data_IF_968602608173
#
_entry.id   IF_968602608173
#
_cell.length_a   1.000
_cell.length_b   1.000
_cell.length_c   1.000
_cell.angle_alpha   90.00
_cell.angle_beta   90.00
_cell.angle_gamma   90.00
#
_symmetry.space_group_name_H-M   'P 1'
#
loop_
_entity.id
_entity.type
_entity.pdbx_description
1 polymer ?
#
# COMPACT_ATOMS: atom_id res chain seq x y z
N UNK A 1 0.60 28.77 -13.95
CA UNK A 1 -0.29 28.38 -12.75
C UNK A 1 0.68 27.21 -12.05
N UNK A 2 0.46 27.74 -10.90
CA UNK A 2 1.48 27.45 -9.79
C UNK A 2 1.29 26.02 -9.57
N UNK A 3 2.77 25.64 -9.08
CA UNK A 3 3.11 24.20 -9.28
C UNK A 3 2.04 23.55 -8.22
N UNK A 4 1.86 24.25 -6.81
CA UNK A 4 0.86 23.91 -5.89
C UNK A 4 -0.51 23.15 -6.21
N UNK A 5 -0.98 24.04 -7.11
CA UNK A 5 -2.45 23.70 -8.09
C UNK A 5 -2.21 22.55 -8.79
N UNK A 6 -0.87 22.18 -9.33
CA UNK A 6 -0.98 21.49 -10.42
C UNK A 6 -1.11 19.96 -9.53
N UNK A 7 0.14 19.52 -8.50
CA UNK A 7 -0.20 18.84 -7.04
C UNK A 7 -1.68 18.27 -6.66
N UNK A 8 -2.29 19.52 -6.56
CA UNK A 8 -3.73 19.22 -6.08
C UNK A 8 -4.33 18.45 -6.79
N UNK A 9 -4.53 19.00 -8.08
CA UNK A 9 -5.38 18.50 -9.56
C UNK A 9 -4.80 16.95 -9.75
N UNK A 10 -3.51 16.56 -9.31
CA UNK A 10 -2.80 15.33 -10.04
C UNK A 10 -3.46 14.58 -9.02
N UNK A 11 -3.00 14.84 -7.70
CA UNK A 11 -3.63 13.64 -6.23
C UNK A 11 -5.24 13.57 -6.17
N UNK A 12 -5.94 14.61 -7.17
CA UNK A 12 -7.38 14.62 -6.86
C UNK A 12 -7.90 13.51 -7.93
N UNK A 13 -7.37 13.72 -9.31
CA UNK A 13 -7.14 12.72 -10.59
C UNK A 13 -7.10 10.90 -9.94
N UNK A 14 -5.50 10.88 -9.41
CA UNK A 14 -5.06 9.87 -8.96
C UNK A 14 -6.33 8.73 -7.84
N UNK A 15 -7.01 9.80 -6.68
CA UNK A 15 -8.19 9.23 -6.10
C UNK A 15 -9.20 9.28 -6.50
N UNK A 16 -9.73 9.91 -8.00
CA UNK A 16 -10.77 9.55 -8.38
C UNK A 16 -11.08 8.66 -9.09
N UNK A 17 -9.94 7.27 -9.54
CA UNK A 17 -10.45 6.26 -10.31
C UNK A 17 -10.35 6.12 -11.16
N UNK A 18 -10.13 7.41 -12.14
CA UNK A 18 -10.75 7.44 -13.61
C UNK A 18 -8.80 7.80 -14.49
N UNK A 19 -8.30 6.56 -14.71
CA UNK A 19 -7.89 6.57 -15.80
C UNK A 19 -6.49 7.00 -15.62
N UNK A 20 -5.34 6.15 -14.54
CA UNK A 20 -4.18 6.07 -14.65
C UNK A 20 -4.27 4.20 -14.85
N UNK A 21 -3.90 3.66 -16.16
CA UNK A 21 -3.47 2.54 -16.25
C UNK A 21 -2.07 2.47 -16.16
N UNK A 22 -1.73 3.08 -14.73
CA UNK A 22 -0.24 2.74 -14.44
C UNK A 22 0.18 0.88 -14.77
N UNK A 23 1.67 0.64 -15.45
CA UNK A 23 1.91 -0.55 -15.03
C UNK A 23 3.28 -0.68 -15.32
N UNK A 24 3.48 -2.37 -14.95
CA UNK A 24 5.03 -2.25 -14.97
C UNK A 24 5.06 -3.50 -16.58
N UNK A 25 5.67 -2.54 -17.25
CA UNK A 25 6.29 -3.31 -18.73
C UNK A 25 7.73 -4.07 -18.45
N UNK A 26 8.25 -5.05 -19.34
CA UNK A 26 9.22 -5.76 -19.70
C UNK A 26 9.55 -6.01 -20.73
N UNK A 27 10.72 -5.18 -21.09
CA UNK A 27 10.84 -5.02 -22.48
C UNK A 27 12.51 -5.15 -22.54
N UNK A 28 13.00 -5.86 -23.31
CA UNK A 28 14.44 -6.51 -23.45
C UNK A 28 15.31 -6.39 -22.71
N UNK A 29 14.39 -7.55 -21.73
CA UNK A 29 14.71 -7.95 -20.23
C UNK A 29 15.36 -7.06 -19.09
N UNK A 30 14.50 -5.78 -19.59
CA UNK A 30 14.64 -5.02 -18.46
C UNK A 30 13.12 -3.98 -17.96
N UNK A 31 12.87 -3.60 -16.84
CA UNK A 31 11.68 -3.55 -16.41
C UNK A 31 11.28 -1.97 -16.47
N UNK A 32 10.45 -1.82 -16.94
CA UNK A 32 9.61 0.04 -17.04
C UNK A 32 8.23 0.24 -16.04
N UNK A 33 8.31 0.79 -15.55
CA UNK A 33 7.70 1.71 -15.04
C UNK A 33 6.61 2.77 -16.14
N UNK A 34 5.23 2.70 -16.01
CA UNK A 34 4.34 3.61 -17.61
C UNK A 34 3.23 3.99 -16.70
N UNK A 35 3.13 5.61 -16.86
CA UNK A 35 1.79 5.88 -16.86
C UNK A 35 1.46 6.65 -17.63
N UNK A 36 0.86 6.18 -18.93
CA UNK A 36 0.67 6.60 -20.40
C UNK A 36 0.14 8.21 -20.45
N UNK A 37 -0.75 8.30 -19.25
CA UNK A 37 -1.88 9.80 -19.34
C UNK A 37 -0.70 10.80 -19.00
N UNK A 38 0.69 10.27 -18.50
CA UNK A 38 1.49 11.52 -18.09
C UNK A 38 2.39 11.43 -18.81
N UNK A 39 2.32 10.83 -20.18
CA UNK A 39 3.62 10.51 -20.98
C UNK A 39 5.02 10.18 -20.80
N UNK A 40 5.14 9.45 -19.03
CA UNK A 40 5.80 8.83 -18.44
C UNK A 40 6.20 7.68 -18.45
N UNK A 41 7.51 7.46 -18.97
CA UNK A 41 7.70 5.95 -19.00
C UNK A 41 9.33 5.76 -18.98
N UNK A 42 9.80 4.87 -17.25
CA UNK A 42 10.74 5.35 -16.69
C UNK A 42 11.49 3.71 -16.48
N UNK A 43 12.48 3.82 -16.19
CA UNK A 43 13.41 2.18 -15.71
C UNK A 43 13.17 1.76 -15.14
N UNK A 44 12.53 0.98 -14.15
CA UNK A 44 13.07 0.46 -12.80
C UNK A 44 14.41 0.42 -12.87
N UNK A 45 14.77 1.20 -12.22
CA UNK A 45 16.92 0.58 -11.74
C UNK A 45 16.37 -0.81 -10.88
N UNK A 46 17.50 -1.25 -10.67
CA UNK A 46 17.76 -2.39 -10.17
C UNK A 46 17.10 -3.42 -10.19
N UNK A 47 16.07 -3.19 -10.89
CA UNK A 47 15.11 -4.57 -11.04
C UNK A 47 15.71 -5.58 -11.69
N UNK A 48 15.34 -6.75 -11.08
CA UNK A 48 15.64 -7.99 -11.46
C UNK A 48 14.74 -8.59 -12.47
N UNK A 49 14.95 -8.35 -13.99
CA UNK A 49 13.67 -8.39 -14.65
C UNK A 49 13.36 -10.16 -14.69
N UNK A 50 14.15 -11.13 -14.33
CA UNK A 50 13.63 -12.38 -14.21
C UNK A 50 12.38 -13.38 -13.36
N UNK A 51 13.03 -12.18 -12.11
CA UNK A 51 12.23 -12.29 -10.59
C UNK A 51 10.77 -11.32 -10.91
N UNK A 52 10.79 -10.64 -11.26
CA UNK A 52 10.15 -9.42 -11.26
C UNK A 52 8.50 -9.51 -11.65
N UNK A 53 7.56 -9.21 -10.82
CA UNK A 53 6.42 -9.23 -10.97
C UNK A 53 5.61 -7.86 -10.76
N UNK A 54 4.53 -7.52 -11.10
CA UNK A 54 3.68 -6.47 -10.80
C UNK A 54 2.98 -7.42 -9.38
N UNK A 55 2.67 -6.45 -8.80
CA UNK A 55 1.77 -6.66 -7.79
C UNK A 55 0.71 -7.06 -7.97
N UNK A 56 -0.28 -8.03 -7.85
CA UNK A 56 -1.30 -8.36 -7.66
C UNK A 56 -2.03 -8.28 -6.20
N UNK A 57 -2.51 -7.31 -5.83
CA UNK A 57 -3.74 -7.45 -4.13
C UNK A 57 -4.74 -8.69 -4.46
N UNK A 58 -5.32 -8.51 -3.10
CA UNK A 58 -6.39 -9.81 -2.88
C UNK A 58 -7.79 -9.12 -3.48
N UNK A 59 -7.55 -7.60 -3.37
CA UNK A 59 -8.75 -6.64 -3.98
C UNK A 59 -8.95 -5.84 -5.45
N UNK A 60 -7.47 -6.51 -5.81
CA UNK A 60 -7.07 -5.71 -7.42
C UNK A 60 -7.62 -4.70 -7.29
N UNK A 61 -7.31 -3.78 -6.52
CA UNK A 61 -7.15 -2.06 -6.48
C UNK A 61 -6.45 -1.34 -7.37
N UNK A 62 -6.76 -0.44 -8.25
CA UNK A 62 -5.85 0.52 -8.76
C UNK A 62 -4.49 0.95 -7.78
N UNK A 63 -4.12 0.71 -6.67
CA UNK A 63 -3.16 1.23 -5.90
C UNK A 63 -2.26 -0.07 -6.22
N UNK A 64 -2.66 -1.49 -6.22
CA UNK A 64 -1.79 -2.52 -6.90
C UNK A 64 -1.22 -2.52 -8.08
N UNK A 65 -1.60 -2.01 -8.85
CA UNK A 65 -0.80 -1.32 -9.91
C UNK A 65 0.13 -0.54 -9.65
N UNK A 66 0.37 0.28 -8.49
CA UNK A 66 1.18 0.91 -8.53
C UNK A 66 2.30 -0.04 -7.63
N UNK A 67 2.64 -1.01 -7.19
CA UNK A 67 3.47 -1.69 -6.92
C UNK A 67 4.15 -2.95 -7.56
N UNK A 68 5.74 -3.37 -7.31
CA UNK A 68 6.04 -4.23 -8.21
C UNK A 68 6.81 -5.11 -7.26
N UNK A 69 7.16 -5.90 -7.32
CA UNK A 69 8.68 -7.06 -6.74
C UNK A 69 9.37 -7.77 -7.26
N UNK A 70 10.92 -7.79 -7.13
CA UNK A 70 11.26 -9.20 -7.84
C UNK A 70 11.59 -10.06 -5.97
N UNK A 71 12.84 -10.68 -6.89
CA UNK A 71 13.45 -11.86 -5.31
C UNK A 71 13.83 -10.71 -4.30
N UNK A 72 14.26 -9.15 -4.48
CA UNK A 72 15.23 -8.35 -3.51
C UNK A 72 14.66 -7.55 -3.02
N UNK A 73 13.82 -6.77 -3.80
CA UNK A 73 13.43 -5.10 -3.57
C UNK A 73 11.82 -5.46 -3.97
N UNK A 74 11.09 -4.49 -3.37
CA UNK A 74 9.87 -3.47 -3.55
C UNK A 74 9.83 -2.30 -3.89
N UNK A 75 9.35 -2.26 -5.19
CA UNK A 75 9.34 -0.63 -5.71
C UNK A 75 7.40 -0.13 -5.71
N UNK A 76 7.77 0.75 -5.44
CA UNK A 76 6.52 1.86 -5.87
C UNK A 76 6.38 2.98 -6.89
N UNK A 77 5.63 3.13 -7.82
CA UNK A 77 5.88 3.73 -8.81
C UNK A 77 6.99 3.88 -9.74
N UNK A 78 7.47 2.77 -10.12
CA UNK A 78 9.14 2.33 -10.50
C UNK A 78 10.27 2.44 -9.68
N UNK A 79 10.04 3.24 -8.13
CA UNK A 79 11.40 3.56 -7.69
C UNK A 79 11.31 2.56 -6.40
N UNK A 80 12.35 1.90 -5.76
CA UNK A 80 12.71 1.14 -5.06
C UNK A 80 11.90 1.95 -3.64
N UNK A 81 11.78 0.92 -2.56
CA UNK A 81 11.12 1.22 -1.46
C UNK A 81 12.61 0.75 -0.48
N UNK A 82 13.31 1.57 0.07
CA UNK A 82 14.09 1.64 1.04
C UNK A 82 13.92 0.69 2.51
N UNK A 83 14.39 -0.52 2.60
CA UNK A 83 14.42 -1.82 3.67
C UNK A 83 13.15 -2.43 4.17
N UNK A 84 12.37 -2.31 2.68
CA UNK A 84 11.19 -3.00 2.53
C UNK A 84 11.65 -4.25 1.88
N UNK A 85 11.29 -6.02 2.48
CA UNK A 85 11.42 -7.16 2.05
C UNK A 85 10.17 -7.32 1.20
N UNK A 86 10.69 -7.84 -0.30
CA UNK A 86 9.61 -8.75 -1.00
C UNK A 86 8.76 -9.57 0.01
N UNK A 87 9.13 -10.24 1.02
CA UNK A 87 8.90 -11.61 1.37
C UNK A 87 7.71 -10.79 2.13
N UNK A 88 6.89 -11.61 2.19
CA UNK A 88 5.05 -11.50 3.30
C UNK A 88 4.53 -10.24 2.80
N UNK A 89 5.15 -9.48 1.76
CA UNK A 89 4.59 -8.11 1.26
C UNK A 89 3.39 -7.84 1.21
N UNK A 90 2.67 -7.05 1.77
CA UNK A 90 1.14 -6.89 1.63
C UNK A 90 0.69 -5.51 1.66
N UNK A 91 -0.07 -5.03 0.71
CA UNK A 91 -0.30 -3.77 0.66
C UNK A 91 -1.74 -3.34 2.09
N UNK A 92 -1.42 -2.46 2.87
CA UNK A 92 -2.80 -2.69 3.96
C UNK A 92 -3.75 -1.74 3.25
N UNK A 93 -2.97 -0.55 2.79
CA UNK A 93 -3.71 0.71 2.30
C UNK A 93 -3.08 1.43 1.68
N UNK A 94 -3.61 2.80 1.71
CA UNK A 94 -2.78 3.75 0.68
C UNK A 94 -1.83 4.74 1.76
N UNK A 95 -1.76 4.61 2.60
CA UNK A 95 -0.43 5.13 3.63
C UNK A 95 0.16 3.77 4.10
N UNK A 96 -0.19 2.67 4.23
CA UNK A 96 0.87 1.54 4.96
C UNK A 96 0.68 0.16 4.24
N UNK A 97 1.95 0.01 4.37
CA UNK A 97 2.87 -1.74 3.60
C UNK A 97 3.14 -2.58 4.88
N UNK A 98 2.89 -3.64 4.63
CA UNK A 98 3.82 -4.62 5.42
C UNK A 98 4.33 -5.82 4.66
N UNK A 99 5.70 -5.83 5.60
CA UNK A 99 6.23 -7.17 4.60
C UNK A 99 6.28 -7.95 6.34
N UNK A 100 7.17 -9.28 6.10
CA UNK A 100 7.35 -10.52 7.11
C UNK A 100 7.45 -10.08 8.45
N UNK A 101 8.22 -8.68 8.51
CA UNK A 101 8.69 -8.45 10.18
C UNK A 101 8.42 -7.11 10.44
N UNK A 102 7.79 -6.15 9.84
CA UNK A 102 7.86 -4.39 10.08
C UNK A 102 6.52 -3.83 8.78
N UNK A 103 5.70 -2.96 9.76
CA UNK A 103 4.75 -2.51 8.78
C UNK A 103 5.03 -1.13 8.46
N UNK A 104 5.25 -0.18 7.55
CA UNK A 104 6.04 0.45 7.04
C UNK A 104 4.99 1.78 6.77
N UNK A 105 4.72 2.75 7.01
CA UNK A 105 4.06 4.38 6.40
C UNK A 105 4.93 4.86 5.14
N UNK A 106 3.89 4.43 4.47
CA UNK A 106 4.86 5.14 2.58
C UNK A 106 3.98 6.71 2.41
N UNK A 107 4.57 7.00 1.70
CA UNK A 107 3.96 8.45 1.04
C UNK A 107 4.16 8.66 -0.33
N UNK A 108 2.70 8.58 -0.64
CA UNK A 108 2.84 8.11 -2.16
C UNK A 108 3.35 9.59 -3.06
N UNK A 109 2.83 10.65 -2.50
CA UNK A 109 3.18 12.08 -2.52
C UNK A 109 5.01 11.71 -3.23
N UNK A 110 5.68 11.56 -2.48
CA UNK A 110 6.93 11.51 -2.18
C UNK A 110 7.52 10.64 -4.11
N UNK A 111 6.64 9.42 -4.01
CA UNK A 111 7.14 8.98 -5.41
C UNK A 111 6.78 9.21 -6.22
N UNK A 112 5.74 10.44 -6.64
CA UNK A 112 5.44 11.24 -7.13
C UNK A 112 6.25 12.02 -8.06
N UNK A 113 6.65 12.70 -6.99
CA UNK A 113 7.21 14.24 -7.21
C UNK A 113 8.73 13.69 -6.91
N UNK A 114 9.60 13.42 -6.32
CA UNK A 114 10.73 13.33 -6.02
C UNK A 114 11.62 12.39 -7.03
N UNK A 115 12.68 13.31 -7.42
CA UNK A 115 13.53 12.64 -8.64
C UNK A 115 14.57 11.99 -8.31
N UNK A 116 14.05 11.12 -6.99
CA UNK A 116 15.03 9.85 -6.56
C UNK A 116 14.59 8.72 -6.79
N UNK A 117 15.50 7.95 -6.90
CA UNK A 117 15.41 6.06 -7.79
C UNK A 117 14.46 5.42 -6.48
N UNK A 118 14.74 5.99 -5.25
CA UNK A 118 14.17 5.22 -4.11
C UNK A 118 14.13 5.95 -3.22
N UNK A 119 12.72 5.27 -2.55
CA UNK A 119 11.57 6.14 -1.52
C UNK A 119 11.97 5.82 0.26
N UNK A 120 12.38 6.39 0.64
CA UNK A 120 12.24 6.48 2.10
C UNK A 120 11.06 5.55 2.71
N UNK A 121 11.05 4.55 3.60
CA UNK A 121 9.89 4.25 4.05
C UNK A 121 9.88 4.51 5.48
N UNK A 122 8.41 5.03 6.50
CA UNK A 122 9.10 4.91 7.91
C UNK A 122 8.29 3.65 8.56
N UNK A 123 9.28 3.19 9.29
CA UNK A 123 9.02 1.76 10.36
C UNK A 123 8.05 2.59 11.20
N UNK A 124 6.86 1.72 10.99
CA UNK A 124 5.60 1.42 12.72
C UNK A 124 5.78 0.67 13.59
N UNK A 125 6.09 1.12 14.54
CA UNK A 125 5.86 0.04 15.82
C UNK A 125 4.77 0.81 16.60
N UNK A 126 3.78 -0.65 16.90
CA UNK A 126 2.62 -0.64 17.61
C UNK A 126 2.95 -1.94 18.82
N UNK A 127 2.74 -1.39 19.98
CA UNK A 127 3.50 -2.12 20.86
C UNK A 127 2.22 -3.69 20.92
N UNK A 128 2.66 -5.01 21.06
CA UNK A 128 2.06 -5.95 21.54
C UNK A 128 1.24 -6.11 19.91
N UNK A 129 1.39 -5.62 18.67
CA UNK A 129 1.14 -5.61 17.18
C UNK A 129 1.91 -7.33 17.05
N UNK A 130 1.13 -8.24 16.56
CA UNK A 130 1.62 -8.86 15.86
C UNK A 130 1.74 -8.77 14.26
N UNK A 131 2.72 -8.60 13.99
CA UNK A 131 3.11 -8.17 12.29
C UNK A 131 2.78 -9.44 11.16
N UNK A 132 3.26 -10.46 11.77
CA UNK A 132 3.09 -11.81 10.48
C UNK A 132 1.35 -11.98 10.46
N UNK A 133 0.29 -11.87 11.76
CA UNK A 133 -0.69 -11.85 11.49
C UNK A 133 -1.51 -11.16 11.46
N UNK A 134 -1.36 -9.75 11.29
CA UNK A 134 -1.15 -7.97 10.78
C UNK A 134 -2.20 -8.29 9.75
N UNK A 135 -3.29 -8.06 9.44
CA UNK A 135 -4.39 -7.87 8.08
C UNK A 135 -5.41 -7.09 7.86
N UNK A 136 -6.00 -6.96 6.98
CA UNK A 136 -7.33 -5.93 7.23
C UNK A 136 -7.71 -7.24 7.20
N UNK A 137 -9.46 -6.47 8.13
CA UNK A 137 -10.11 -7.07 8.57
C UNK A 137 -11.66 -7.08 7.73
N UNK A 138 -12.05 -8.15 7.23
CA UNK A 138 -12.91 -8.30 6.00
C UNK A 138 -14.55 -7.86 6.70
N UNK A 139 -15.14 -7.80 5.60
CA UNK A 139 -16.46 -7.48 6.12
C UNK A 139 -17.63 -8.62 5.03
N UNK A 140 -18.60 -8.61 4.91
CA UNK A 140 -19.53 -9.55 4.32
C UNK A 140 -19.94 -8.71 3.09
N UNK A 141 -19.75 -7.54 3.02
CA UNK A 141 -20.24 -6.34 1.90
C UNK A 141 -18.96 -6.13 0.97
N UNK A 142 -17.88 -6.29 1.24
CA UNK A 142 -17.01 -6.14 0.46
C UNK A 142 -16.29 -4.49 0.85
N UNK A 143 -16.90 -3.89 1.52
CA UNK A 143 -16.61 -3.01 1.66
C UNK A 143 -15.00 -2.78 2.23
N UNK A 144 -14.69 -1.59 1.22
CA UNK A 144 -13.15 -0.97 2.12
C UNK A 144 -13.13 -0.32 3.51
N UNK A 145 -12.32 -1.11 4.71
CA UNK A 145 -12.67 -0.79 5.79
C UNK A 145 -11.13 -0.30 6.42
N UNK A 146 -11.30 0.64 7.28
CA UNK A 146 -10.09 1.18 8.37
C UNK A 146 -9.91 0.08 9.32
N UNK A 147 -10.96 -0.83 9.36
CA UNK A 147 -10.66 -1.70 10.19
C UNK A 147 -9.47 -2.82 10.01
N UNK A 148 -8.09 -3.20 11.06
CA UNK A 148 -7.20 -4.03 10.91
C UNK A 148 -7.47 -5.25 12.49
N UNK A 149 -6.68 -6.43 11.95
CA UNK A 149 -6.42 -7.16 13.54
C UNK A 149 -5.21 -8.13 12.91
N UNK A 150 -4.89 -8.25 14.36
CA UNK A 150 -4.06 -9.14 14.50
C UNK A 150 -4.56 -10.66 14.82
N UNK A 151 -3.82 -11.70 15.73
CA UNK A 151 -4.63 -12.70 16.15
C UNK A 151 -4.85 -12.48 17.38
N UNK A 152 -4.90 -11.18 18.32
CA UNK A 152 -4.90 -11.10 19.51
C UNK A 152 -5.64 -9.89 19.43
N UNK A 153 -6.21 -9.03 18.79
CA UNK A 153 -6.07 -7.57 18.64
C UNK A 153 -7.09 -6.87 17.85
N UNK A 154 -7.46 -5.83 18.03
CA UNK A 154 -8.56 -5.22 16.35
C UNK A 154 -7.70 -3.87 16.44
N UNK A 155 -7.45 -3.14 15.47
CA UNK A 155 -6.91 -2.15 15.31
C UNK A 155 -7.91 -1.01 14.05
N UNK A 156 -7.93 0.00 14.47
CA UNK A 156 -8.23 1.32 13.54
C UNK A 156 -6.98 2.14 12.71
N UNK A 157 -7.06 2.17 11.50
CA UNK A 157 -6.23 2.63 10.75
C UNK A 157 -6.95 3.88 9.83
N UNK A 158 -6.03 5.34 10.77
CA UNK A 158 -6.63 6.68 10.25
C UNK A 158 -5.27 7.37 9.64
N UNK A 159 -4.60 8.30 10.61
CA UNK A 159 -3.03 8.65 10.66
C UNK A 159 -2.33 7.85 11.45
N UNK A 160 -2.86 7.03 12.28
CA UNK A 160 -2.01 6.33 13.12
C UNK A 160 -2.25 4.71 13.21
N UNK A 161 -1.63 4.27 13.45
CA UNK A 161 -2.78 2.53 13.91
C UNK A 161 -2.88 2.50 15.30
N UNK A 162 -3.87 2.75 15.79
CA UNK A 162 -4.61 2.72 16.96
C UNK A 162 -5.23 1.03 17.82
N UNK A 163 -4.84 0.83 18.33
CA UNK A 163 -5.55 -0.62 19.10
C UNK A 163 -6.90 0.23 20.10
N UNK A 164 -7.74 -0.63 19.60
CA UNK A 164 -9.20 -0.45 20.31
C UNK A 164 -9.29 -1.47 21.37
N UNK A 165 -8.92 -0.87 22.48
CA UNK A 165 -8.76 -1.44 23.47
C UNK A 165 -9.65 -2.67 24.33
N UNK A 166 -10.87 -2.53 24.02
CA UNK A 166 -11.79 -3.02 24.69
C UNK A 166 -12.84 -4.28 23.51
N UNK A 167 -12.14 -4.36 21.94
CA UNK A 167 -12.37 -5.02 21.19
C UNK A 167 -12.17 -6.40 21.28
N UNK A 168 -13.48 -7.24 21.26
CA UNK A 168 -12.89 -8.66 21.32
C UNK A 168 -12.85 -9.36 20.37
N UNK A 169 -11.91 -9.52 19.45
CA UNK A 169 -11.18 -10.03 18.51
C UNK A 169 -12.53 -11.14 17.64
N UNK A 170 -12.32 -12.03 18.50
CA UNK A 170 -13.21 -13.46 18.09
C UNK A 170 -14.66 -12.72 17.66
N UNK A 171 -14.87 -12.08 18.24
CA UNK A 171 -16.57 -11.45 17.80
C UNK A 171 -16.85 -9.94 17.24
N UNK A 172 -15.88 -9.49 17.02
CA UNK A 172 -15.69 -7.88 16.11
C UNK A 172 -16.18 -8.47 14.86
N UNK A 173 -17.09 -7.88 14.60
CA UNK A 173 -17.72 -7.25 12.97
C UNK A 173 -17.75 -6.16 12.41
N UNK A 174 -17.30 -5.91 11.32
CA UNK A 174 -17.51 -4.46 10.58
C UNK A 174 -19.25 -4.23 10.06
N UNK A 175 -20.12 -3.40 10.10
CA UNK A 175 -21.31 -3.24 9.82
C UNK A 175 -21.34 -1.99 8.39
N UNK A 176 -19.99 -1.77 8.69
CA UNK A 176 -20.05 -0.40 7.91
C UNK A 176 -18.63 0.27 8.15
N UNK A 177 -18.55 1.18 6.91
CA UNK A 177 -17.36 1.77 6.36
C UNK A 177 -16.32 2.07 8.21
N UNK A 178 -17.69 2.99 8.84
CA UNK A 178 -17.25 3.82 10.40
C UNK A 178 -17.77 2.82 11.64
N UNK A 179 -18.49 1.46 11.17
CA UNK A 179 -19.59 1.05 12.21
C UNK A 179 -19.06 -0.14 12.60
N UNK A 180 -18.75 -0.78 13.36
CA UNK A 180 -18.52 -1.77 13.90
C UNK A 180 -18.89 -2.66 15.31
N UNK A 181 -18.85 -3.98 15.50
CA UNK A 181 -19.35 -4.08 17.18
C UNK A 181 -18.71 -5.44 17.52
N UNK A 182 -19.18 -5.70 18.29
CA UNK A 182 -18.49 -6.98 19.22
C UNK A 182 -19.48 -7.55 20.14
N UNK A 183 -19.00 -8.70 20.74
CA UNK A 183 -19.77 -8.95 22.08
C UNK A 183 -20.53 -8.45 23.24
N UNK A 184 -19.35 -7.00 23.53
CA UNK A 184 -19.16 -6.19 24.70
C UNK A 184 -20.10 -4.84 24.10
N UNK A 185 -20.19 -4.35 22.76
CA UNK A 185 -20.71 -3.08 22.09
C UNK A 185 -21.68 -3.70 21.16
#
# INVERSE_FOLDING_TARGET
MKRKNLLKILVLFILAGSIVNAEYLKENGEIYYEMPYFEVKSKVKEADAKSFKSFEGRNKTVMDSYYGKDNKNVYLLGKKLKNVSPKEFEILNEDYIKDDKNIYKVKLEEALFFSSNEINTKKISVDGLDVKTFRTLENDKEIETNYFGDKNSVYYIYENIDKIKEADRNSFKILDYYIAKDKNN
#
